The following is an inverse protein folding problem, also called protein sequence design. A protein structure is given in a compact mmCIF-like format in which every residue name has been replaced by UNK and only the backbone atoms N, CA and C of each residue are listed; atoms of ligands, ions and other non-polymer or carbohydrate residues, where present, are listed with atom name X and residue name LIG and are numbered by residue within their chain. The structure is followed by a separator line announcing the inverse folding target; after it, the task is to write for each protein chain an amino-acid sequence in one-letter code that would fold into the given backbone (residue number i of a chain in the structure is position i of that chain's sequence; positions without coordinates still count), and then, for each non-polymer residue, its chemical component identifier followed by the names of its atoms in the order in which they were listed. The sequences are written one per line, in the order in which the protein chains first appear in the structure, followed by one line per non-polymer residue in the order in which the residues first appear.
data_IF_065728162096
#
_entry.id   IF_065728162096
#
_cell.length_a   1.000
_cell.length_b   1.000
_cell.length_c   1.000
_cell.angle_alpha   90.00
_cell.angle_beta   90.00
_cell.angle_gamma   90.00
#
_symmetry.space_group_name_H-M   'P 1'
#
loop_
_entity.id
_entity.type
_entity.pdbx_description
1 polymer ?
#
# COMPACT_ATOMS: atom_id res chain seq x y z
N UNK A 1 14.18 0.80 -11.22
CA UNK A 1 13.95 -0.36 -10.36
C UNK A 1 13.82 -0.08 -8.89
N UNK A 2 12.09 0.21 -8.51
CA UNK A 2 11.54 1.09 -7.35
C UNK A 2 11.39 -0.05 -6.08
N UNK A 3 12.25 -0.36 -5.55
CA UNK A 3 12.08 -1.41 -4.23
C UNK A 3 10.76 -0.71 -3.36
N UNK A 4 9.88 -2.08 -3.16
CA UNK A 4 8.62 -1.33 -2.85
C UNK A 4 8.55 -1.41 -1.22
N UNK A 5 9.65 -1.59 -0.42
CA UNK A 5 9.96 -1.46 0.82
C UNK A 5 10.90 -0.14 0.81
N UNK A 6 10.74 0.88 -0.14
CA UNK A 6 11.44 2.58 -0.45
C UNK A 6 9.90 2.86 0.53
N UNK A 7 10.68 4.75 1.08
CA UNK A 7 9.52 5.35 1.93
C UNK A 7 8.02 5.54 1.02
N UNK A 8 7.94 5.63 -0.03
CA UNK A 8 6.91 5.42 -0.67
C UNK A 8 5.48 3.91 -0.50
N UNK A 9 6.59 2.89 -0.28
CA UNK A 9 5.81 1.85 -0.01
C UNK A 9 5.14 1.96 1.58
N UNK A 10 5.88 2.03 2.20
CA UNK A 10 5.44 2.69 3.46
C UNK A 10 4.38 3.84 3.50
N UNK A 11 4.18 4.92 3.16
CA UNK A 11 3.39 5.93 2.96
C UNK A 11 2.30 5.35 2.63
N UNK A 12 2.49 4.26 1.82
CA UNK A 12 1.15 3.56 0.87
C UNK A 12 0.59 2.55 1.93
N UNK A 13 1.26 1.87 2.47
CA UNK A 13 0.74 1.12 3.79
C UNK A 13 -0.06 2.02 4.67
N UNK A 14 0.63 3.15 5.49
CA UNK A 14 0.47 3.98 6.25
C UNK A 14 -0.71 4.47 6.04
N UNK A 15 -1.20 4.98 4.74
CA UNK A 15 -2.31 6.04 4.31
C UNK A 15 -3.57 4.43 4.00
N UNK A 16 -3.34 3.32 3.97
CA UNK A 16 -3.77 2.25 4.12
C UNK A 16 -4.62 1.67 5.25
N UNK A 17 -3.60 1.91 6.19
CA UNK A 17 -3.66 1.73 7.95
C UNK A 17 -4.90 2.45 8.37
N UNK A 18 -4.79 3.54 7.77
CA UNK A 18 -5.91 4.58 8.22
C UNK A 18 -7.02 4.80 7.27
N UNK A 19 -7.38 3.86 6.89
CA UNK A 19 -8.80 3.67 5.85
C UNK A 19 -8.77 4.31 4.62
N UNK A 20 -7.57 4.91 3.69
CA UNK A 20 -7.82 5.46 3.07
C UNK A 20 -8.00 4.38 1.91
N UNK A 21 -9.29 5.19 0.67
CA UNK A 21 -9.34 4.11 -0.90
C UNK A 21 -8.02 4.16 -1.98
N UNK A 22 -8.07 3.42 -2.65
CA UNK A 22 -6.85 3.65 -3.50
C UNK A 22 -6.67 5.33 -3.66
N UNK A 23 -8.16 5.67 -4.11
CA UNK A 23 -8.88 6.99 -4.94
C UNK A 23 -7.85 8.30 -3.87
N UNK A 24 -8.14 8.15 -2.56
CA UNK A 24 -7.53 9.15 -1.78
C UNK A 24 -6.11 8.97 -1.56
N UNK A 25 -5.80 7.85 -1.82
CA UNK A 25 -4.10 7.34 -1.90
C UNK A 25 -3.77 8.34 -2.91
N UNK A 26 -4.24 8.05 -3.63
CA UNK A 26 -3.44 8.36 -5.52
C UNK A 26 -3.83 9.80 -5.86
N UNK A 27 -4.42 10.71 -4.49
CA UNK A 27 -4.67 12.11 -4.66
C UNK A 27 -3.46 12.53 -3.19
N UNK A 28 -3.28 11.78 -2.60
CA UNK A 28 -2.46 12.25 -1.65
C UNK A 28 -1.14 12.61 -1.75
N UNK A 29 -0.74 11.22 -2.43
CA UNK A 29 0.72 10.92 -3.09
C UNK A 29 1.09 11.19 -4.24
N UNK A 30 -0.06 12.08 -4.90
CA UNK A 30 0.10 12.05 -6.24
C UNK A 30 0.38 11.62 -7.37
N UNK A 31 -0.38 10.20 -7.30
CA UNK A 31 -0.05 9.20 -8.65
C UNK A 31 -1.56 8.65 -9.23
N UNK A 32 -1.44 8.07 -9.92
CA UNK A 32 -2.85 7.71 -10.51
C UNK A 32 -3.28 6.47 -9.03
N UNK A 33 -4.15 6.43 -9.77
CA UNK A 33 -5.08 5.30 -8.84
C UNK A 33 -4.45 3.70 -9.59
N UNK A 34 -4.41 3.60 -10.65
CA UNK A 34 -3.36 2.14 -11.14
C UNK A 34 -2.41 1.87 -10.36
N UNK A 35 -0.67 3.61 -10.34
CA UNK A 35 -0.15 3.37 -9.75
C UNK A 35 -0.58 2.88 -8.34
N UNK A 36 -1.19 2.98 -7.45
CA UNK A 36 -1.77 2.98 -6.53
C UNK A 36 -1.75 1.22 -6.51
N UNK A 37 -2.74 0.56 -7.26
CA UNK A 37 -3.06 -0.92 -7.34
C UNK A 37 -1.54 -1.65 -7.80
N UNK A 38 -0.97 -0.97 -8.67
CA UNK A 38 0.08 -1.92 -9.21
C UNK A 38 1.27 -1.55 -7.84
N UNK A 39 1.56 -0.79 -7.32
CA UNK A 39 2.54 -0.95 -5.51
C UNK A 39 1.94 -1.50 -4.78
N UNK A 40 0.10 -1.58 -4.40
CA UNK A 40 -0.13 -2.75 -3.33
C UNK A 40 -0.13 -4.18 -4.02
N UNK A 41 0.25 -4.26 -4.87
CA UNK A 41 0.23 -5.71 -5.64
C UNK A 41 1.14 -6.44 -5.69
N UNK A 42 2.59 -5.41 -5.42
CA UNK A 42 4.02 -5.66 -5.21
C UNK A 42 3.98 -5.44 -3.75
N UNK A 43 3.91 -5.14 -2.81
CA UNK A 43 3.56 -4.69 -1.23
C UNK A 43 3.09 -6.39 -0.83
N UNK A 44 1.84 -6.63 -1.62
CA UNK A 44 1.26 -8.37 -1.33
C UNK A 44 2.04 -9.26 -1.21
N UNK A 45 2.43 -9.33 -2.70
CA UNK A 45 3.51 -10.29 -3.14
C UNK A 45 4.98 -9.96 -2.02
N UNK A 46 5.34 -9.04 -1.86
CA UNK A 46 6.39 -9.12 -1.16
C UNK A 46 6.07 -9.59 0.74
N UNK A 47 5.32 -9.07 1.03
CA UNK A 47 4.36 -9.75 2.45
C UNK A 47 3.86 -11.20 1.92
N UNK A 48 3.65 -11.81 1.23
CA UNK A 48 3.08 -12.83 1.05
C UNK A 48 1.30 -12.76 2.11
N UNK A 49 0.86 -11.91 1.36
CA UNK A 49 -0.49 -11.90 1.86
C UNK A 49 -1.33 -11.06 0.73
N UNK A 50 -2.65 -11.78 0.43
CA UNK A 50 -3.54 -12.17 -0.66
C UNK A 50 -4.63 -10.83 -0.32
N UNK A 51 -4.62 -9.92 0.78
CA UNK A 51 -5.43 -9.14 1.50
C UNK A 51 -5.20 -7.36 1.88
N UNK A 52 -6.18 -6.91 1.42
CA UNK A 52 -5.71 -5.76 2.31
C UNK A 52 -5.89 -5.73 3.95
N UNK A 53 -6.40 -6.27 4.43
CA UNK A 53 -7.22 -7.07 6.07
C UNK A 53 -5.59 -7.69 6.23
N UNK A 54 -5.55 -8.42 5.88
CA UNK A 54 -4.47 -9.65 5.94
C UNK A 54 -2.59 -8.68 5.90
N UNK A 55 -2.56 -7.79 4.99
CA UNK A 55 -1.35 -7.05 4.98
C UNK A 55 -1.69 -5.86 6.42
N UNK A 56 -2.48 -5.47 6.49
CA UNK A 56 -2.66 -4.46 8.47
C UNK A 56 -2.14 -5.78 9.42
N UNK A 57 -2.94 -7.16 9.26
CA UNK A 57 -2.93 -7.51 10.39
C UNK A 57 -1.24 -8.20 10.71
N UNK A 58 -0.55 -8.50 9.21
CA UNK A 58 0.30 -8.91 9.13
C UNK A 58 1.24 -7.84 9.91
N UNK A 59 1.42 -6.58 9.52
CA UNK A 59 2.74 -5.49 10.04
C UNK A 59 1.71 -4.83 11.17
N UNK A 60 1.16 -5.60 12.19
CA UNK A 60 0.70 -5.30 13.35
C UNK A 60 0.28 -3.66 13.22
N UNK A 61 -0.38 -3.25 12.26
CA UNK A 61 -0.51 -1.62 12.52
C UNK A 61 -2.08 -1.77 12.88
N UNK A 62 -2.01 -1.21 14.04
CA UNK A 62 -2.79 -1.25 14.88
C UNK A 62 -3.62 0.39 15.12
#
# INVERSE_FOLDING_TARGET
MMDCLTNRGMEIIELVAQGLSNREIALKINISRDGVKQALKRIFRKLNVSARSEMIAKLNIR
#
